data_IF_986756705505
#
_entry.id   IF_986756705505
#
_cell.length_a   1.000
_cell.length_b   1.000
_cell.length_c   1.000
_cell.angle_alpha   90.00
_cell.angle_beta   90.00
_cell.angle_gamma   90.00
#
_symmetry.space_group_name_H-M   'P 1'
#
loop_
_entity.id
_entity.type
_entity.pdbx_description
1 polymer ?
#
# COMPACT_ATOMS: atom_id res chain seq x y z
N UNK A 1 -72.55 -80.84 -25.21
CA UNK A 1 -73.08 -80.52 -24.36
C UNK A 1 -72.69 -79.34 -25.43
N UNK A 2 -73.51 -77.83 -25.23
CA UNK A 2 -74.11 -77.08 -24.68
C UNK A 2 -72.87 -76.02 -23.79
N UNK A 3 -73.33 -74.72 -24.06
CA UNK A 3 -74.11 -73.25 -24.41
C UNK A 3 -73.27 -72.42 -24.65
N UNK A 4 -73.25 -71.36 -25.12
CA UNK A 4 -72.85 -69.83 -25.48
C UNK A 4 -72.40 -69.23 -24.30
N UNK A 5 -72.33 -67.76 -25.30
CA UNK A 5 -72.56 -66.37 -24.58
C UNK A 5 -71.70 -66.18 -23.35
N UNK A 6 -71.99 -64.57 -22.92
CA UNK A 6 -71.69 -63.52 -23.81
C UNK A 6 -71.35 -62.68 -23.15
N UNK A 7 -70.35 -61.28 -23.89
CA UNK A 7 -71.11 -59.43 -23.76
C UNK A 7 -71.62 -59.23 -22.28
N UNK A 8 -70.46 -58.51 -21.64
CA UNK A 8 -71.41 -57.48 -20.33
C UNK A 8 -70.12 -56.29 -20.73
N UNK A 9 -70.86 -55.33 -21.32
CA UNK A 9 -70.33 -53.48 -20.93
C UNK A 9 -70.74 -53.28 -19.48
N UNK A 10 -69.40 -52.65 -18.78
CA UNK A 10 -69.88 -51.80 -17.91
C UNK A 10 -69.22 -50.42 -17.78
N UNK A 11 -70.54 -49.64 -17.48
CA UNK A 11 -70.51 -47.92 -17.59
C UNK A 11 -70.03 -47.86 -16.26
N UNK A 12 -69.06 -46.75 -16.03
CA UNK A 12 -68.88 -45.87 -14.52
C UNK A 12 -67.94 -44.54 -15.04
N UNK A 13 -69.33 -43.43 -16.06
CA UNK A 13 -69.23 -42.41 -15.17
C UNK A 13 -67.34 -41.47 -14.54
N UNK A 14 -67.60 -40.54 -15.57
CA UNK A 14 -66.79 -39.20 -15.77
C UNK A 14 -66.87 -38.26 -14.06
N UNK A 15 -66.44 -38.11 -13.21
CA UNK A 15 -66.13 -37.02 -12.16
C UNK A 15 -65.96 -36.14 -12.34
N UNK A 16 -66.07 -34.58 -12.88
CA UNK A 16 -65.37 -33.23 -13.07
C UNK A 16 -64.40 -32.54 -10.91
N UNK A 17 -63.46 -32.31 -11.35
CA UNK A 17 -63.02 -31.83 -10.03
C UNK A 17 -63.27 -30.39 -9.64
N UNK A 18 -63.25 -30.05 -8.44
CA UNK A 18 -63.49 -28.81 -8.18
C UNK A 18 -62.84 -27.38 -8.09
N UNK A 19 -63.49 -26.45 -8.78
CA UNK A 19 -62.87 -25.22 -9.03
C UNK A 19 -61.76 -24.74 -7.81
N UNK A 20 -60.61 -24.63 -8.25
CA UNK A 20 -60.13 -23.86 -7.15
C UNK A 20 -60.14 -22.21 -7.11
N UNK A 21 -60.68 -21.61 -6.24
CA UNK A 21 -60.37 -20.47 -5.27
C UNK A 21 -59.24 -19.97 -5.22
N UNK A 22 -59.59 -18.27 -6.32
CA UNK A 22 -58.20 -17.29 -7.00
C UNK A 22 -57.58 -16.51 -4.95
N UNK A 23 -56.87 -17.28 -4.26
CA UNK A 23 -55.98 -16.72 -3.31
C UNK A 23 -55.57 -14.89 -3.83
N UNK A 24 -56.48 -14.23 -2.88
CA UNK A 24 -55.72 -12.74 -2.82
C UNK A 24 -53.63 -12.34 -3.07
N UNK A 25 -52.95 -11.25 -3.26
CA UNK A 25 -51.65 -11.33 -3.52
C UNK A 25 -51.62 -11.15 -2.04
N UNK A 26 -50.52 -11.48 -1.78
CA UNK A 26 -49.68 -11.31 -0.72
C UNK A 26 -49.40 -9.58 -0.31
N UNK A 27 -49.29 -8.97 0.56
CA UNK A 27 -48.57 -7.63 1.09
C UNK A 27 -46.84 -7.85 0.61
N UNK A 28 -46.33 -6.91 -0.46
CA UNK A 28 -45.08 -6.49 -0.85
C UNK A 28 -44.18 -6.00 0.36
N UNK A 29 -42.74 -6.87 1.05
CA UNK A 29 -42.56 -6.11 1.69
C UNK A 29 -42.09 -4.31 1.06
N UNK A 30 -41.76 -3.83 2.51
CA UNK A 30 -41.30 -1.90 2.23
C UNK A 30 -39.93 -2.28 1.15
N UNK A 31 -39.52 -1.07 0.43
CA UNK A 31 -38.06 -1.31 -0.03
C UNK A 31 -37.28 -0.21 0.88
N UNK A 32 -36.30 -0.26 1.57
CA UNK A 32 -35.76 0.41 1.97
C UNK A 32 -34.99 1.54 1.10
N UNK A 33 -35.65 3.29 1.67
CA UNK A 33 -35.72 4.49 1.31
C UNK A 33 -33.42 3.95 1.15
N UNK A 34 -32.88 4.12 -0.01
CA UNK A 34 -31.42 4.91 -0.18
C UNK A 34 -31.39 5.91 -0.08
N UNK A 35 -30.55 6.26 0.86
CA UNK A 35 -30.20 7.74 1.37
C UNK A 35 -29.43 7.64 0.22
N UNK A 36 -29.31 9.38 -0.64
CA UNK A 36 -28.50 9.54 -0.99
C UNK A 36 -26.93 9.59 -0.63
N UNK A 37 -26.14 9.00 -1.69
CA UNK A 37 -24.74 8.88 -1.25
C UNK A 37 -24.54 10.14 -0.58
N UNK A 38 -24.03 10.19 0.52
CA UNK A 38 -23.00 11.40 1.62
C UNK A 38 -22.35 12.10 0.78
N UNK A 39 -22.62 13.18 -0.17
CA UNK A 39 -22.27 13.37 -0.77
C UNK A 39 -20.06 14.11 -0.18
N UNK A 40 -19.59 13.06 -0.68
CA UNK A 40 -17.94 13.01 -0.27
C UNK A 40 -17.36 14.67 -0.07
N UNK A 41 -17.70 14.65 1.26
CA UNK A 41 -16.51 16.25 1.65
C UNK A 41 -15.34 17.07 0.28
N UNK A 42 -15.76 18.19 0.72
CA UNK A 42 -14.71 18.52 -0.65
C UNK A 42 -13.53 18.10 -0.15
N UNK A 43 -12.51 17.67 -1.41
CA UNK A 43 -11.34 17.02 -1.24
C UNK A 43 -10.64 18.10 -1.02
N UNK A 44 -9.96 18.24 0.37
CA UNK A 44 -9.16 19.10 0.86
C UNK A 44 -8.13 19.43 0.36
N UNK A 45 -7.18 21.02 -0.35
CA UNK A 45 -6.33 21.43 -1.29
C UNK A 45 -5.55 20.34 -0.68
N UNK A 46 -4.81 19.25 -1.57
CA UNK A 46 -3.23 18.37 -0.83
C UNK A 46 -2.56 18.63 -0.12
N UNK A 47 -1.78 18.02 0.48
CA UNK A 47 -1.32 18.38 1.77
C UNK A 47 0.23 17.63 1.16
N UNK A 48 1.18 18.66 1.09
CA UNK A 48 2.26 18.38 0.76
C UNK A 48 3.42 18.00 2.44
N UNK A 49 3.74 16.77 2.72
CA UNK A 49 4.37 15.79 3.48
C UNK A 49 5.80 15.22 3.35
N UNK A 50 6.53 15.22 4.13
CA UNK A 50 7.89 14.90 4.68
C UNK A 50 8.35 14.00 5.39
N UNK A 51 8.61 12.77 4.84
CA UNK A 51 9.39 11.50 5.81
C UNK A 51 10.70 11.74 6.20
N UNK A 52 11.27 11.66 7.15
CA UNK A 52 12.65 11.38 7.66
C UNK A 52 12.96 9.80 7.49
N UNK A 53 13.70 9.12 7.12
CA UNK A 53 13.43 7.60 7.13
C UNK A 53 15.29 7.56 7.35
N UNK A 54 15.89 6.79 8.47
CA UNK A 54 17.55 6.10 8.66
C UNK A 54 17.57 5.28 8.64
N UNK A 55 18.95 5.61 7.63
CA UNK A 55 19.55 4.48 6.71
C UNK A 55 20.95 3.82 7.43
N UNK A 56 21.25 3.11 7.58
CA UNK A 56 22.59 2.86 8.00
C UNK A 56 23.70 1.87 6.47
N UNK A 57 24.24 2.53 6.03
CA UNK A 57 24.80 1.74 5.25
C UNK A 57 26.59 1.60 5.61
N UNK A 58 26.65 1.88 6.76
CA UNK A 58 27.95 1.72 7.54
C UNK A 58 27.87 1.58 8.71
N UNK A 59 27.93 0.35 9.70
CA UNK A 59 28.27 -0.05 11.09
C UNK A 59 29.54 0.43 11.89
N UNK A 60 29.66 1.27 12.33
CA UNK A 60 31.08 1.17 12.84
C UNK A 60 31.57 0.32 13.91
N UNK A 61 32.66 -0.96 13.37
CA UNK A 61 33.66 -2.08 14.07
C UNK A 61 34.52 -2.39 15.16
N UNK A 62 34.13 -2.12 16.17
CA UNK A 62 35.49 -2.02 17.12
C UNK A 62 36.19 -0.52 17.23
N UNK A 63 37.26 -0.21 17.57
CA UNK A 63 37.98 1.06 17.81
C UNK A 63 38.40 1.44 16.79
N UNK A 64 38.28 0.51 15.92
CA UNK A 64 38.64 1.22 14.23
C UNK A 64 37.49 1.51 13.32
N UNK A 65 36.65 2.74 13.57
CA UNK A 65 35.82 3.28 12.64
C UNK A 65 35.68 2.99 11.58
N UNK A 66 36.81 2.98 10.69
CA UNK A 66 37.21 3.24 9.25
C UNK A 66 37.42 1.95 8.75
N UNK A 67 36.63 0.98 9.47
CA UNK A 67 36.37 -0.30 8.46
C UNK A 67 35.55 -1.12 9.24
N UNK A 68 34.33 0.16 9.33
CA UNK A 68 33.23 -0.37 9.39
C UNK A 68 32.34 -1.58 8.35
N UNK A 69 31.15 -2.15 8.67
CA UNK A 69 30.35 -3.09 7.95
C UNK A 69 30.28 -2.39 7.15
N UNK A 70 30.10 -2.60 6.02
CA UNK A 70 28.97 -1.94 5.09
C UNK A 70 27.58 -3.15 4.72
N UNK A 71 26.45 -2.22 4.42
CA UNK A 71 25.12 -2.72 4.57
C UNK A 71 24.43 -2.26 3.33
N UNK A 72 23.70 -3.01 2.95
CA UNK A 72 22.44 -3.01 1.63
C UNK A 72 21.62 -2.23 2.65
N UNK A 73 21.02 -1.00 2.46
CA UNK A 73 19.56 -0.90 2.69
C UNK A 73 18.77 -0.64 1.66
N UNK A 74 17.89 -1.15 1.85
CA UNK A 74 16.46 -1.08 1.06
C UNK A 74 15.40 -0.13 1.88
N UNK A 75 15.06 0.55 1.44
CA UNK A 75 13.76 2.18 1.73
C UNK A 75 12.73 1.54 1.33
N UNK A 76 11.65 0.97 1.82
CA UNK A 76 10.26 0.68 1.62
C UNK A 76 9.18 1.66 1.57
N UNK A 77 8.46 2.45 0.65
CA UNK A 77 7.90 3.34 1.02
C UNK A 77 6.47 2.83 0.76
N UNK A 78 5.47 2.76 1.62
CA UNK A 78 3.82 1.95 1.34
C UNK A 78 3.11 2.99 1.65
N UNK A 79 2.11 3.35 0.55
CA UNK A 79 0.56 3.50 0.73
C UNK A 79 -0.11 2.86 1.71
N UNK A 80 -0.45 3.06 2.29
CA UNK A 80 -1.41 2.35 3.80
C UNK A 80 -2.92 2.79 3.39
N UNK A 81 -2.99 3.71 2.79
CA UNK A 81 -4.61 4.10 2.12
C UNK A 81 -5.33 2.72 1.39
N UNK A 82 -6.08 2.75 1.63
CA UNK A 82 -7.07 1.50 0.90
C UNK A 82 -8.37 2.25 -0.48
N UNK A 83 -7.87 3.49 -0.66
CA UNK A 83 -8.98 4.18 -1.18
C UNK A 83 -8.22 5.17 -2.13
N UNK A 84 -7.09 6.46 -1.41
CA UNK A 84 -6.48 7.42 -1.91
C UNK A 84 -5.40 7.03 -2.32
N UNK A 85 -5.20 7.67 -3.84
CA UNK A 85 -3.85 7.73 -4.15
C UNK A 85 -3.43 8.99 -3.88
N UNK A 86 -1.92 8.52 -4.03
CA UNK A 86 -0.44 9.46 -3.07
C UNK A 86 0.49 9.33 -4.35
N UNK A 87 1.02 10.98 -4.13
CA UNK A 87 2.11 11.55 -5.37
C UNK A 87 3.59 10.99 -4.62
N UNK A 88 3.98 10.57 -4.78
CA UNK A 88 6.32 10.55 -4.26
C UNK A 88 6.61 11.74 -5.27
N UNK A 89 7.18 13.06 -4.75
CA UNK A 89 7.64 13.88 -5.27
C UNK A 89 8.82 14.11 -5.86
N UNK A 90 9.67 13.73 -4.49
CA UNK A 90 11.16 13.43 -4.42
C UNK A 90 11.36 12.19 -3.12
N UNK A 91 12.61 11.59 -3.70
CA UNK A 91 13.45 10.83 -2.61
C UNK A 91 14.46 10.88 -3.09
N UNK A 92 15.34 11.58 -1.62
CA UNK A 92 16.50 11.87 -1.75
C UNK A 92 17.22 11.15 -1.25
N UNK A 93 18.53 10.83 -0.75
CA UNK A 93 19.65 9.97 0.06
C UNK A 93 20.52 11.25 0.28
N UNK A 94 20.28 10.86 1.72
CA UNK A 94 21.85 11.73 2.76
C UNK A 94 22.65 11.18 2.90
N UNK A 95 24.09 11.69 3.04
CA UNK A 95 25.48 11.10 3.61
C UNK A 95 24.74 11.55 5.31
N UNK A 96 26.18 11.14 5.92
CA UNK A 96 26.07 11.22 7.36
C UNK A 96 26.37 12.59 7.56
N UNK A 97 26.90 13.71 6.64
CA UNK A 97 27.41 15.26 7.07
C UNK A 97 25.66 15.88 6.59
N UNK A 98 24.92 15.03 6.27
CA UNK A 98 23.77 15.90 5.49
C UNK A 98 23.59 16.42 4.20
N UNK A 99 24.45 16.14 3.21
CA UNK A 99 24.65 16.04 2.37
C UNK A 99 23.79 15.59 1.13
N UNK A 100 23.17 15.71 0.05
CA UNK A 100 22.26 14.83 -1.00
C UNK A 100 23.35 14.31 -1.67
N UNK A 101 23.21 12.98 -1.67
CA UNK A 101 24.27 12.13 -2.40
C UNK A 101 23.57 11.72 -3.48
N UNK A 102 22.17 11.60 -3.39
CA UNK A 102 21.53 11.27 -4.58
C UNK A 102 20.06 11.51 -4.62
N UNK A 103 19.56 11.51 -5.71
CA UNK A 103 18.44 12.01 -5.68
C UNK A 103 17.07 10.12 -6.74
N UNK A 104 16.43 9.84 -6.09
CA UNK A 104 15.90 8.20 -7.00
C UNK A 104 15.05 8.48 -8.24
N UNK A 105 14.05 9.45 -8.19
CA UNK A 105 13.13 9.80 -8.77
C UNK A 105 13.52 11.11 -9.76
N UNK A 106 13.03 10.89 -10.90
CA UNK A 106 13.62 11.83 -12.38
C UNK A 106 12.04 12.61 -12.18
N UNK A 107 10.94 12.07 -12.04
CA UNK A 107 9.80 13.09 -12.01
C UNK A 107 8.91 12.11 -11.38
N UNK A 108 7.54 12.75 -10.34
CA UNK A 108 6.84 12.39 -9.45
C UNK A 108 5.89 11.43 -9.94
N UNK A 109 5.61 10.08 -8.72
CA UNK A 109 5.39 9.50 -9.04
C UNK A 109 3.78 8.81 -8.25
N UNK A 110 2.86 8.62 -8.89
CA UNK A 110 2.04 8.37 -7.87
C UNK A 110 1.90 6.98 -7.58
N UNK A 111 1.48 6.41 -6.44
CA UNK A 111 0.88 5.26 -5.59
C UNK A 111 -0.54 5.23 -4.90
N UNK A 112 -1.06 3.96 -6.44
CA UNK A 112 -2.18 3.77 -5.88
C UNK A 112 -2.80 3.43 -4.77
N UNK A 113 -4.12 2.93 -3.85
CA UNK A 113 -3.98 2.33 -2.85
C UNK A 113 -3.36 1.35 -2.39
N UNK A 114 -2.87 0.55 -1.31
CA UNK A 114 -1.79 -0.05 -1.14
C UNK A 114 -0.82 -0.53 -1.52
N UNK A 115 -0.45 0.63 -2.63
CA UNK A 115 1.00 0.11 -3.41
C UNK A 115 2.12 0.47 -2.38
N UNK A 116 2.98 0.15 -2.99
CA UNK A 116 4.53 0.23 -2.47
C UNK A 116 5.56 0.59 -3.64
N UNK A 117 6.58 1.56 -3.23
CA UNK A 117 7.66 1.78 -3.91
C UNK A 117 9.08 0.89 -3.02
N UNK A 118 9.66 1.03 -3.93
CA UNK A 118 11.42 0.52 -3.67
C UNK A 118 12.28 1.06 -3.61
N UNK A 119 13.33 1.41 -3.10
CA UNK A 119 14.37 2.25 -3.55
C UNK A 119 15.60 1.36 -2.90
N UNK A 120 16.92 1.56 -3.64
CA UNK A 120 17.75 0.70 -2.50
C UNK A 120 19.54 0.92 -2.58
N UNK A 121 19.99 1.46 -1.65
CA UNK A 121 21.26 1.86 -1.68
C UNK A 121 22.25 0.41 -1.34
N UNK A 122 23.34 0.24 -3.00
CA UNK A 122 23.99 -1.06 -2.85
C UNK A 122 25.08 -1.43 -1.37
N UNK A 123 25.30 -2.62 -1.25
CA UNK A 123 26.24 -3.19 -0.03
C UNK A 123 27.65 -2.21 -0.16
N UNK A 124 27.87 -1.69 -1.78
CA UNK A 124 29.16 -1.29 -1.92
C UNK A 124 28.99 -0.20 -1.83
N UNK A 125 28.48 0.91 -1.54
CA UNK A 125 28.02 1.99 -1.74
C UNK A 125 28.31 2.71 -0.54
N UNK A 126 29.59 3.47 -0.08
CA UNK A 126 29.92 4.38 0.90
C UNK A 126 29.63 5.74 1.37
N UNK A 127 28.76 6.13 0.10
CA UNK A 127 28.66 7.47 -0.37
C UNK A 127 27.77 8.35 1.49
N UNK A 128 26.79 7.04 1.85
CA UNK A 128 26.24 7.38 2.34
C UNK A 128 26.53 7.90 4.37
N UNK A 129 27.68 7.07 4.47
CA UNK A 129 28.14 6.44 5.83
C UNK A 129 27.25 5.82 6.74
N UNK A 130 27.67 6.52 8.40
CA UNK A 130 26.52 5.69 9.12
C UNK A 130 25.30 6.45 9.97
N UNK A 131 25.03 7.58 9.48
CA UNK A 131 24.17 9.05 9.68
C UNK A 131 23.18 8.60 8.22
N UNK A 132 23.51 7.90 7.49
CA UNK A 132 22.61 8.41 6.25
C UNK A 132 21.44 8.29 7.01
N UNK A 133 20.64 8.38 5.50
CA UNK A 133 18.89 9.10 5.63
C UNK A 133 18.69 9.19 4.85
N UNK A 134 16.83 8.70 4.42
CA UNK A 134 15.77 9.26 3.66
C UNK A 134 15.02 10.38 3.80
N UNK A 135 15.04 11.41 2.68
CA UNK A 135 14.21 12.43 2.63
C UNK A 135 12.83 12.10 1.89
N UNK A 136 11.54 11.56 2.19
CA UNK A 136 10.67 11.27 1.40
C UNK A 136 9.80 11.81 1.15
N UNK A 137 9.05 12.92 0.21
CA UNK A 137 8.57 13.76 -0.13
C UNK A 137 7.24 13.39 -0.75
N UNK A 138 6.20 13.49 -0.34
CA UNK A 138 4.93 13.15 -1.21
C UNK A 138 4.32 14.29 -0.95
N UNK A 139 3.16 13.83 -1.64
CA UNK A 139 1.57 15.14 -1.59
C UNK A 139 0.12 14.22 -1.82
N UNK A 140 -0.63 14.66 -1.23
CA UNK A 140 -1.84 13.61 -1.16
C UNK A 140 -3.44 14.30 -0.46
N UNK A 141 -4.29 13.83 -0.91
CA UNK A 141 -5.57 14.04 0.22
C UNK A 141 -5.20 14.74 1.36
N UNK A 142 -6.19 15.79 2.08
CA UNK A 142 -5.53 15.86 3.29
C UNK A 142 -5.72 14.93 4.25
N UNK A 143 -6.86 14.02 3.96
CA UNK A 143 -7.23 13.34 4.75
C UNK A 143 -6.83 11.83 4.55
N UNK A 144 -6.01 11.78 3.60
CA UNK A 144 -5.08 10.20 3.40
C UNK A 144 -4.16 9.71 4.64
N UNK A 145 -4.09 8.90 4.66
CA UNK A 145 -2.95 8.08 5.98
C UNK A 145 -1.86 8.47 5.31
N UNK A 146 -0.88 8.63 6.52
CA UNK A 146 0.60 8.83 6.12
C UNK A 146 1.53 7.48 5.35
N UNK A 147 1.89 7.56 4.78
CA UNK A 147 2.97 6.73 4.40
C UNK A 147 4.02 6.03 5.21
N UNK A 148 3.76 4.52 5.17
CA UNK A 148 4.50 3.65 6.19
C UNK A 148 5.74 4.13 5.25
N UNK A 149 6.72 4.21 5.92
CA UNK A 149 8.34 4.38 5.04
C UNK A 149 8.95 3.74 6.22
N UNK A 150 9.71 2.48 6.15
CA UNK A 150 10.44 1.60 6.76
C UNK A 150 11.81 1.39 5.75
N UNK A 151 13.34 1.70 5.97
CA UNK A 151 14.20 0.92 5.81
C UNK A 151 14.58 -0.59 6.20
N UNK A 152 15.06 -1.56 5.55
CA UNK A 152 15.61 -2.62 5.52
C UNK A 152 17.24 -2.64 5.21
N UNK A 153 17.90 -2.80 6.47
CA UNK A 153 19.16 -2.91 6.75
C UNK A 153 19.79 -4.06 6.63
N UNK A 154 20.81 -4.62 5.58
CA UNK A 154 21.38 -6.00 5.81
C UNK A 154 22.87 -6.23 5.02
N UNK A 155 23.62 -6.69 6.03
CA UNK A 155 25.31 -6.89 6.25
C UNK A 155 25.76 -7.76 6.26
N UNK A 156 27.07 -8.37 6.19
CA UNK A 156 27.86 -9.23 6.91
C UNK A 156 28.54 -8.46 7.99
N UNK A 157 28.91 -9.16 9.11
CA UNK A 157 29.83 -8.66 10.82
C UNK A 157 30.42 -10.14 10.46
N UNK A 158 31.57 -9.96 10.46
CA UNK A 158 32.57 -11.36 10.66
C UNK A 158 32.29 -12.04 9.75
N UNK A 159 32.10 -13.47 10.83
CA UNK A 159 31.43 -14.67 10.21
C UNK A 159 30.10 -14.56 9.86
N UNK A 160 29.56 -13.48 10.60
CA UNK A 160 27.56 -13.70 10.34
C UNK A 160 27.09 -12.44 9.75
N UNK A 161 26.03 -12.90 10.00
CA UNK A 161 24.78 -11.53 8.78
C UNK A 161 23.96 -10.96 10.21
N UNK A 162 23.87 -9.22 9.88
CA UNK A 162 23.13 -8.42 10.61
C UNK A 162 22.19 -7.98 9.58
N UNK A 163 20.60 -7.94 10.21
CA UNK A 163 19.38 -7.27 9.57
C UNK A 163 18.60 -7.00 10.59
N UNK A 164 18.15 -6.04 10.23
CA UNK A 164 17.89 -4.50 10.97
C UNK A 164 16.46 -4.01 10.35
N UNK A 165 15.56 -3.31 10.70
CA UNK A 165 14.66 -2.43 10.55
C UNK A 165 15.01 -1.14 10.48
N UNK A 166 14.32 0.10 10.47
CA UNK A 166 14.23 1.69 10.56
C UNK A 166 12.70 2.12 10.56
N UNK A 167 12.03 2.63 11.28
CA UNK A 167 10.67 3.13 10.44
C UNK A 167 11.26 4.83 10.75
N UNK A 168 10.61 5.27 9.58
CA UNK A 168 10.56 7.11 9.09
C UNK A 168 9.80 7.80 10.33
N UNK A 169 9.99 8.56 10.25
CA UNK A 169 9.19 9.85 11.17
C UNK A 169 8.82 10.74 10.55
N UNK A 170 7.74 11.26 10.54
CA UNK A 170 7.10 12.40 10.05
C UNK A 170 7.84 13.83 10.29
N UNK A 171 8.41 14.76 9.03
CA UNK A 171 8.58 15.86 10.12
C UNK A 171 7.35 17.17 9.95
N UNK A 172 7.12 17.63 10.66
CA UNK A 172 6.24 18.97 11.45
C UNK A 172 6.33 20.05 10.45
N UNK A 173 7.99 20.16 9.93
CA UNK A 173 8.29 21.18 9.33
C UNK A 173 8.85 20.84 8.27
N UNK A 174 8.49 20.59 6.49
CA UNK A 174 9.02 20.37 5.14
C UNK A 174 10.30 21.30 5.23
N UNK A 175 11.05 20.50 4.90
CA UNK A 175 12.30 21.06 4.14
C UNK A 175 12.15 21.28 2.56
N UNK A 176 12.60 22.51 2.02
CA UNK A 176 12.47 22.73 1.01
C UNK A 176 13.50 21.82 -0.18
N UNK A 177 13.32 21.11 -1.16
CA UNK A 177 13.85 20.06 -1.69
C UNK A 177 14.94 20.61 -2.50
N UNK A 178 14.35 21.70 -2.54
CA UNK A 178 15.56 22.68 -3.67
C UNK A 178 16.47 23.36 -2.63
N UNK A 179 16.77 23.35 -1.69
CA UNK A 179 17.52 23.91 -0.91
C UNK A 179 18.78 23.07 -0.95
N UNK A 180 18.53 21.56 -0.93
CA UNK A 180 20.04 21.18 -0.94
C UNK A 180 20.27 21.13 -2.35
N UNK A 181 21.85 21.09 -2.73
CA UNK A 181 22.36 21.15 -3.79
C UNK A 181 23.07 19.89 -3.41
N UNK A 182 23.43 19.35 -4.74
CA UNK A 182 24.13 18.00 -4.65
C UNK A 182 25.33 17.51 -4.77
N UNK A 183 26.17 16.97 -4.23
CA UNK A 183 27.25 17.63 -3.66
C UNK A 183 27.82 16.10 -4.58
N UNK A 184 29.32 16.30 -5.82
CA UNK A 184 29.42 15.04 -6.36
C UNK A 184 29.80 13.76 -5.00
N UNK A 185 29.73 12.62 -5.14
CA UNK A 185 30.37 12.06 -4.43
C UNK A 185 31.69 12.40 -4.68
N UNK A 186 32.32 11.24 -3.17
CA UNK A 186 33.74 11.99 -2.75
C UNK A 186 34.70 11.16 -3.96
N UNK A 187 35.61 11.46 -4.13
CA UNK A 187 36.39 10.79 -5.31
C UNK A 187 37.35 9.41 -4.56
N UNK A 188 37.25 8.40 -5.14
CA UNK A 188 37.93 7.03 -4.22
C UNK A 188 39.21 7.70 -3.54
#
# INVERSE_FOLDING_TARGET
MILPVALALFTTACGDPPSATRAAPAPQPDTPVTDPPAEAAPAGAPRLRTVYVPAYSVLPRGANVERGALLSVLLSVRNMDSTATVTLTHVDYFDTSGHRVRRYLDAPRALRPLETAEFSVATNDETGGSGANFLVYWEGPSDAHSLLTETVMVGHLGSGHVAFTSRGVELDRRPDPASFTDEPAPAP
#
